data_IF_226926264989
#
_entry.id   IF_226926264989
#
_cell.length_a   1.000
_cell.length_b   1.000
_cell.length_c   1.000
_cell.angle_alpha   90.00
_cell.angle_beta   90.00
_cell.angle_gamma   90.00
#
_symmetry.space_group_name_H-M   'P 1'
#
loop_
_entity.id
_entity.type
_entity.pdbx_description
1 polymer ?
#
# COMPACT_ATOMS: atom_id res chain seq x y z
N UNK A 1 34.89 41.40 1.00
CA UNK A 1 35.86 40.77 1.85
C UNK A 1 35.48 39.84 2.19
N UNK A 2 36.05 38.10 1.62
CA UNK A 2 35.58 36.95 1.34
C UNK A 2 36.22 36.43 2.89
N UNK A 3 35.56 35.81 3.42
CA UNK A 3 35.75 35.27 4.97
C UNK A 3 36.02 33.63 4.49
N UNK A 4 37.58 33.33 4.59
CA UNK A 4 37.87 32.19 4.70
C UNK A 4 37.26 31.26 5.28
N UNK A 5 36.73 29.66 4.55
CA UNK A 5 35.81 29.00 5.12
C UNK A 5 36.95 28.57 6.73
N UNK A 6 36.28 28.24 7.67
CA UNK A 6 36.94 27.69 9.26
C UNK A 6 37.90 26.09 8.35
N UNK A 7 39.03 25.82 8.64
CA UNK A 7 39.71 24.64 8.55
C UNK A 7 39.11 23.50 8.82
N UNK A 8 39.09 22.74 7.21
CA UNK A 8 37.63 21.60 7.30
C UNK A 8 38.80 20.32 7.83
N UNK A 9 39.58 20.51 9.33
CA UNK A 9 40.13 19.32 9.65
C UNK A 9 40.23 18.92 10.87
N UNK A 10 38.90 19.68 11.70
CA UNK A 10 38.86 18.86 13.13
C UNK A 10 37.48 18.40 12.84
N UNK A 11 36.85 16.48 13.23
CA UNK A 11 36.06 15.62 13.15
C UNK A 11 35.83 16.49 14.49
N UNK A 12 35.45 17.28 15.24
CA UNK A 12 34.79 17.47 16.53
C UNK A 12 33.44 16.98 16.02
N UNK A 13 32.84 16.64 17.00
CA UNK A 13 31.10 16.21 16.95
C UNK A 13 30.48 17.19 17.40
N UNK A 14 30.05 18.03 16.75
CA UNK A 14 28.89 19.23 16.88
C UNK A 14 28.51 19.66 18.23
N UNK A 15 27.67 18.18 18.39
CA UNK A 15 27.50 17.65 19.65
C UNK A 15 28.24 18.11 20.68
N UNK A 16 29.77 17.94 20.54
CA UNK A 16 30.86 17.73 22.01
C UNK A 16 31.57 18.83 22.23
N UNK A 17 31.86 19.65 20.17
CA UNK A 17 32.70 20.67 21.25
C UNK A 17 32.11 21.96 20.15
N UNK A 18 32.12 23.11 20.32
CA UNK A 18 31.70 24.33 19.65
C UNK A 18 32.70 25.09 18.77
N UNK A 19 32.80 24.76 17.20
CA UNK A 19 33.38 24.63 16.55
C UNK A 19 33.46 26.74 16.07
N UNK A 20 32.66 27.01 16.85
CA UNK A 20 32.95 28.78 16.80
C UNK A 20 33.17 29.54 17.98
N UNK A 21 33.78 28.51 18.88
CA UNK A 21 34.12 29.01 20.30
C UNK A 21 35.89 30.33 20.04
N UNK A 22 36.72 29.69 19.31
CA UNK A 22 37.54 30.55 19.08
C UNK A 22 37.71 31.47 17.80
N UNK A 23 36.51 31.66 17.47
CA UNK A 23 36.09 33.12 16.54
C UNK A 23 36.76 34.26 16.90
N UNK A 24 37.64 34.84 16.91
CA UNK A 24 37.68 36.51 17.09
C UNK A 24 36.81 37.40 16.84
N UNK A 25 36.29 37.30 15.15
CA UNK A 25 35.28 38.23 15.37
C UNK A 25 33.49 38.08 15.92
N UNK A 26 33.26 37.01 16.59
CA UNK A 26 32.14 36.90 17.12
C UNK A 26 32.05 36.92 18.57
N UNK A 27 30.95 37.87 19.24
CA UNK A 27 30.12 38.16 20.27
C UNK A 27 30.41 36.50 20.63
N UNK A 28 30.23 36.22 22.50
CA UNK A 28 30.11 35.24 22.77
C UNK A 28 28.78 34.35 22.72
N UNK A 29 27.81 35.33 22.63
CA UNK A 29 26.25 35.01 22.59
C UNK A 29 26.21 34.58 20.88
N UNK A 30 26.54 34.77 20.15
CA UNK A 30 26.51 34.92 18.63
C UNK A 30 27.25 33.30 18.11
N UNK A 31 28.45 33.02 19.19
CA UNK A 31 28.91 31.57 19.02
C UNK A 31 28.07 30.56 19.63
N UNK A 32 27.47 31.20 20.78
CA UNK A 32 26.53 30.21 21.24
C UNK A 32 25.20 29.74 20.75
N UNK A 33 24.64 30.56 19.70
CA UNK A 33 23.54 31.19 19.26
C UNK A 33 23.55 29.79 17.78
N UNK A 34 24.95 30.07 17.20
CA UNK A 34 25.12 29.51 15.91
C UNK A 34 25.66 28.03 16.12
N UNK A 35 26.12 28.08 17.07
CA UNK A 35 26.39 26.60 17.62
C UNK A 35 25.32 25.75 17.96
N UNK A 36 24.15 26.52 18.88
CA UNK A 36 23.15 25.44 18.94
C UNK A 36 21.71 25.30 17.17
N UNK A 37 22.19 26.56 16.62
CA UNK A 37 21.59 26.08 15.55
C UNK A 37 22.67 24.71 14.12
N UNK A 38 24.16 24.89 14.62
CA UNK A 38 24.46 23.50 13.89
C UNK A 38 23.74 22.56 14.27
N UNK A 39 23.49 22.30 15.90
CA UNK A 39 23.24 21.14 16.56
C UNK A 39 21.68 20.65 16.00
N UNK A 40 21.07 21.82 15.73
CA UNK A 40 19.33 21.69 15.14
C UNK A 40 19.57 21.44 13.68
N UNK A 41 20.06 22.24 12.89
CA UNK A 41 20.30 21.66 11.58
C UNK A 41 20.80 20.02 11.10
N UNK A 42 21.53 19.70 12.44
CA UNK A 42 22.16 18.04 12.29
C UNK A 42 20.62 17.31 12.55
N UNK A 43 20.26 18.02 14.15
CA UNK A 43 19.01 16.89 14.70
C UNK A 43 17.90 17.28 13.11
N UNK A 44 17.75 18.16 12.50
CA UNK A 44 16.80 18.04 11.38
C UNK A 44 16.86 17.25 10.15
N UNK A 45 18.26 17.23 9.44
CA UNK A 45 19.00 16.42 8.90
C UNK A 45 18.39 14.65 9.42
N UNK A 46 19.13 14.74 10.72
CA UNK A 46 18.23 12.86 11.00
C UNK A 46 17.07 13.00 10.91
N UNK A 47 15.89 13.68 11.71
CA UNK A 47 14.57 13.38 11.54
C UNK A 47 14.09 12.92 9.79
N UNK A 48 14.82 14.62 8.95
CA UNK A 48 14.50 14.16 7.58
C UNK A 48 14.73 12.79 7.10
N UNK A 49 16.07 12.20 7.69
CA UNK A 49 16.81 10.83 6.75
C UNK A 49 15.51 10.11 7.62
N UNK A 50 15.48 9.50 9.00
CA UNK A 50 14.41 8.78 9.27
C UNK A 50 13.13 9.00 8.70
N UNK A 51 12.43 10.52 9.05
CA UNK A 51 11.47 9.78 8.17
C UNK A 51 11.20 9.83 6.58
N UNK A 52 11.84 9.47 5.60
CA UNK A 52 12.34 9.22 4.42
C UNK A 52 12.74 7.73 4.71
N UNK A 53 13.20 7.31 5.46
CA UNK A 53 13.17 5.97 5.69
C UNK A 53 11.98 5.16 6.17
N UNK A 54 11.25 5.68 7.06
CA UNK A 54 10.48 5.36 6.98
C UNK A 54 8.76 5.56 6.55
N UNK A 55 9.04 6.50 5.56
CA UNK A 55 8.23 6.93 4.36
C UNK A 55 8.18 5.60 3.21
N UNK A 56 10.05 4.95 2.95
CA UNK A 56 10.26 4.81 2.01
C UNK A 56 9.92 2.64 2.47
N UNK A 57 10.01 2.69 4.07
CA UNK A 57 9.56 1.13 3.84
C UNK A 57 8.66 0.83 4.44
N UNK A 58 7.06 1.45 4.73
CA UNK A 58 6.09 0.41 5.05
C UNK A 58 5.31 0.24 4.30
N UNK A 59 5.60 0.24 2.47
CA UNK A 59 4.62 0.13 1.67
C UNK A 59 5.10 -1.40 1.18
N UNK A 60 6.04 -1.92 1.39
CA UNK A 60 6.52 -3.54 1.02
C UNK A 60 5.61 -4.31 1.97
N UNK A 61 5.44 -4.21 3.02
CA UNK A 61 4.79 -5.16 3.99
C UNK A 61 3.34 -4.67 4.24
N UNK A 62 3.38 -3.88 3.85
CA UNK A 62 1.74 -3.60 3.74
C UNK A 62 1.52 -4.05 2.40
N UNK A 63 2.13 -4.40 1.01
CA UNK A 63 1.19 -4.35 -0.38
C UNK A 63 1.18 -6.00 -0.07
N UNK A 64 2.28 -6.59 0.53
CA UNK A 64 2.27 -7.80 0.54
C UNK A 64 1.56 -8.64 1.68
N UNK A 65 0.94 -7.78 2.59
CA UNK A 65 -0.34 -8.13 3.24
C UNK A 65 -1.26 -7.99 2.47
N UNK A 66 -1.75 -7.10 1.80
CA UNK A 66 -3.07 -6.53 0.83
C UNK A 66 -3.30 -7.63 -0.28
N UNK A 67 -1.97 -7.93 -0.81
CA UNK A 67 -2.45 -8.91 -2.25
C UNK A 67 -2.17 -10.37 -1.60
N UNK A 68 -1.89 -11.13 -0.50
CA UNK A 68 -2.22 -12.05 0.56
C UNK A 68 -3.80 -12.23 0.68
N UNK A 69 -4.36 -10.65 0.73
CA UNK A 69 -5.78 -10.31 1.23
C UNK A 69 -6.69 -11.15 -0.13
N UNK A 70 -6.23 -10.41 -1.17
CA UNK A 70 -6.64 -10.51 -2.14
C UNK A 70 -6.77 -11.59 -2.96
N UNK A 71 -5.53 -12.83 -3.24
CA UNK A 71 -5.85 -13.23 -3.52
C UNK A 71 -6.66 -14.71 -2.71
N UNK A 72 -6.93 -14.40 -1.59
CA UNK A 72 -7.87 -15.14 -0.72
C UNK A 72 -9.20 -14.84 -0.98
N UNK A 73 -9.79 -13.40 -1.08
CA UNK A 73 -11.08 -13.34 -1.61
C UNK A 73 -11.44 -13.10 -2.69
N UNK A 74 -10.53 -13.35 -3.68
CA UNK A 74 -10.48 -13.51 -4.94
C UNK A 74 -10.87 -15.31 -5.26
N UNK A 75 -10.25 -16.20 -4.36
CA UNK A 75 -10.29 -17.92 -4.78
C UNK A 75 -11.64 -17.74 -3.83
N UNK A 76 -12.05 -17.29 -3.05
CA UNK A 76 -13.34 -17.24 -2.19
C UNK A 76 -14.43 -16.83 -2.93
N UNK A 77 -14.31 -15.88 -3.54
CA UNK A 77 -15.19 -15.02 -4.72
C UNK A 77 -15.59 -16.30 -6.28
N UNK A 78 -14.25 -16.54 -6.70
CA UNK A 78 -14.75 -17.82 -7.63
C UNK A 78 -15.64 -18.92 -7.45
N UNK A 79 -15.22 -19.46 -6.51
CA UNK A 79 -15.80 -20.93 -5.45
C UNK A 79 -16.91 -20.79 -5.21
N UNK A 80 -17.68 -19.49 -4.72
CA UNK A 80 -19.09 -18.74 -4.46
C UNK A 80 -19.21 -18.62 -5.97
N UNK A 81 -18.81 -18.28 -7.32
CA UNK A 81 -19.04 -18.03 -7.73
C UNK A 81 -20.09 -18.77 -8.80
N UNK A 82 -18.74 -19.92 -8.57
CA UNK A 82 -19.30 -21.59 -8.90
C UNK A 82 -20.42 -22.22 -8.30
N UNK A 83 -20.14 -22.10 -7.13
CA UNK A 83 -20.89 -23.05 -6.43
C UNK A 83 -22.71 -22.17 -6.21
N UNK A 84 -22.85 -21.25 -7.07
CA UNK A 84 -24.47 -20.32 -7.33
C UNK A 84 -24.59 -20.75 -8.58
N UNK A 85 -23.78 -20.46 -9.52
CA UNK A 85 -23.42 -21.01 -10.83
C UNK A 85 -24.33 -22.53 -10.93
N UNK A 86 -23.52 -23.47 -10.26
CA UNK A 86 -23.64 -24.83 -10.47
C UNK A 86 -25.33 -25.01 -9.82
N UNK A 87 -25.74 -24.74 -8.67
CA UNK A 87 -27.14 -24.94 -8.52
C UNK A 87 -28.63 -23.84 -9.19
N UNK A 88 -27.80 -23.02 -9.88
CA UNK A 88 -28.53 -22.23 -11.00
C UNK A 88 -28.91 -23.01 -12.00
N UNK A 89 -27.76 -23.64 -12.66
CA UNK A 89 -27.83 -24.22 -13.94
C UNK A 89 -28.83 -25.54 -13.64
N UNK A 90 -28.55 -26.24 -12.46
CA UNK A 90 -29.38 -27.29 -11.84
C UNK A 90 -30.68 -27.22 -11.91
N UNK A 91 -31.17 -26.19 -11.19
CA UNK A 91 -32.72 -25.49 -11.75
C UNK A 91 -33.36 -25.65 -12.88
N UNK A 92 -32.10 -24.58 -13.12
CA UNK A 92 -32.69 -24.65 -15.06
C UNK A 92 -32.34 -25.76 -16.03
N UNK A 93 -32.08 -26.77 -15.54
CA UNK A 93 -31.88 -28.12 -15.97
C UNK A 93 -32.83 -28.77 -15.44
N UNK A 94 -33.41 -28.71 -14.41
CA UNK A 94 -34.69 -29.45 -13.77
C UNK A 94 -35.92 -29.06 -14.23
N UNK A 95 -36.15 -27.56 -14.73
CA UNK A 95 -37.38 -26.51 -14.91
C UNK A 95 -37.78 -27.46 -16.92
N UNK A 96 -36.60 -27.18 -17.15
CA UNK A 96 -36.52 -27.69 -19.20
C UNK A 96 -37.27 -29.00 -18.98
N UNK A 97 -36.43 -29.97 -18.18
CA UNK A 97 -36.86 -31.32 -18.43
C UNK A 97 -38.13 -31.55 -17.48
N UNK A 98 -38.76 -30.38 -16.72
CA UNK A 98 -40.37 -30.67 -16.52
C UNK A 98 -40.94 -29.71 -17.10
N UNK A 99 -40.68 -29.30 -18.53
CA UNK A 99 -41.15 -28.84 -19.30
C UNK A 99 -41.99 -30.10 -20.28
N UNK A 100 -43.49 -30.64 -20.24
CA UNK A 100 -44.24 -31.98 -20.24
C UNK A 100 -44.43 -31.62 -21.77
N UNK A 101 -43.90 -32.61 -22.80
CA UNK A 101 -44.87 -33.53 -23.80
C UNK A 101 -46.41 -33.61 -23.85
N UNK A 102 -46.45 -32.11 -24.25
CA UNK A 102 -48.10 -31.66 -24.09
C UNK A 102 -48.81 -31.11 -25.24
N UNK A 103 -47.55 -31.41 -26.33
CA UNK A 103 -48.24 -31.22 -27.77
C UNK A 103 -47.85 -32.44 -28.42
N UNK A 104 -48.14 -33.96 -28.10
CA UNK A 104 -47.47 -35.20 -28.78
C UNK A 104 -48.92 -36.35 -28.72
N UNK A 105 -50.43 -35.65 -28.34
CA UNK A 105 -51.01 -36.40 -28.13
C UNK A 105 -52.61 -36.48 -28.88
N UNK A 106 -52.58 -35.30 -29.66
CA UNK A 106 -54.34 -34.82 -30.50
C UNK A 106 -53.99 -35.64 -31.72
N UNK A 107 -53.11 -35.97 -32.73
CA UNK A 107 -53.66 -36.30 -33.87
C UNK A 107 -53.20 -37.74 -34.48
N UNK A 108 -54.26 -38.61 -33.53
CA UNK A 108 -54.78 -40.36 -34.16
C UNK A 108 -55.47 -40.76 -33.85
N UNK A 109 -56.70 -40.41 -34.52
CA UNK A 109 -58.18 -41.11 -33.94
C UNK A 109 -58.98 -40.64 -35.29
N UNK A 110 -57.97 -41.24 -37.02
CA UNK A 110 -59.33 -41.11 -38.07
C UNK A 110 -60.51 -42.17 -37.42
N UNK A 111 -61.51 -41.48 -37.90
CA UNK A 111 -62.47 -42.30 -39.41
C UNK A 111 -62.69 -43.57 -38.78
N UNK A 112 -63.91 -44.09 -38.76
CA UNK A 112 -64.74 -45.40 -39.51
C UNK A 112 -65.76 -45.05 -38.51
N UNK A 113 -67.09 -45.11 -38.52
CA UNK A 113 -67.55 -45.74 -40.65
C UNK A 113 -69.21 -46.42 -39.97
N UNK A 114 -69.96 -45.92 -40.80
CA UNK A 114 -71.42 -46.69 -40.83
C UNK A 114 -73.06 -45.48 -40.96
#
# INVERSE_FOLDING_TARGET
MATPPPPADAPADIFVENPYAAHPSLSPLERDVLWEYAKLAEHLKQLKHKTRALSAQPDALLLARLRAVENKMGLILTLFKASVWGVINEQHVAERSRSPDFARGRERGGSFGG
#
